data_IF_675350526311
#
_entry.id   IF_675350526311
#
_cell.length_a   1.000
_cell.length_b   1.000
_cell.length_c   1.000
_cell.angle_alpha   90.00
_cell.angle_beta   90.00
_cell.angle_gamma   90.00
#
_symmetry.space_group_name_H-M   'P 1'
#
loop_
_entity.id
_entity.type
_entity.pdbx_description
1 polymer ?
#
# COMPACT_ATOMS: atom_id res chain seq x y z
N UNK A 1 35.42 -2.00 -13.94
CA UNK A 1 33.98 -0.93 -14.21
C UNK A 1 32.98 -2.10 -13.47
N UNK A 2 32.81 -1.69 -12.69
CA UNK A 2 31.73 -2.51 -11.66
C UNK A 2 29.88 -2.34 -12.02
N UNK A 3 30.06 -3.84 -12.45
CA UNK A 3 28.14 -4.14 -12.31
C UNK A 3 27.44 -3.23 -12.05
N UNK A 4 26.57 -3.42 -13.41
CA UNK A 4 25.08 -2.95 -13.45
C UNK A 4 24.45 -3.58 -12.38
N UNK A 5 24.60 -3.05 -10.59
CA UNK A 5 23.66 -3.84 -10.04
C UNK A 5 22.40 -3.62 -10.19
N UNK A 6 20.91 -4.60 -10.86
CA UNK A 6 20.03 -4.35 -11.23
C UNK A 6 18.93 -3.71 -9.57
N UNK A 7 19.35 -2.38 -9.69
CA UNK A 7 18.55 -1.58 -8.47
C UNK A 7 17.43 -2.07 -8.26
N UNK A 8 16.78 -2.70 -9.30
CA UNK A 8 14.58 -3.37 -9.15
C UNK A 8 15.55 -4.65 -8.34
N UNK A 9 16.15 -5.28 -8.59
CA UNK A 9 16.35 -6.51 -8.64
C UNK A 9 16.89 -6.26 -6.64
N UNK A 10 17.49 -5.60 -5.85
CA UNK A 10 18.38 -5.08 -5.21
C UNK A 10 17.04 -4.76 -3.91
N UNK A 11 16.18 -3.84 -4.39
CA UNK A 11 14.67 -3.63 -4.05
C UNK A 11 13.84 -4.29 -3.52
N UNK A 12 13.84 -5.37 -4.89
CA UNK A 12 12.63 -6.95 -4.08
C UNK A 12 13.15 -7.63 -3.57
N UNK A 13 14.71 -7.91 -3.59
CA UNK A 13 15.24 -8.73 -1.91
C UNK A 13 14.84 -8.05 -0.59
N UNK A 14 14.93 -6.47 -0.64
CA UNK A 14 14.31 -6.32 0.51
C UNK A 14 12.49 -6.34 0.61
N UNK A 15 11.72 -6.28 -0.25
CA UNK A 15 10.63 -6.41 -0.15
C UNK A 15 10.02 -8.03 0.54
N UNK A 16 10.90 -9.05 -0.51
CA UNK A 16 10.83 -10.17 -0.33
C UNK A 16 10.72 -10.76 1.45
N UNK A 17 9.78 -11.22 2.44
CA UNK A 17 9.50 -11.44 3.64
C UNK A 17 9.52 -10.27 4.29
N UNK A 18 9.06 -9.16 3.70
CA UNK A 18 9.01 -7.98 4.44
C UNK A 18 7.50 -8.17 5.24
N UNK A 19 7.69 -7.47 6.30
CA UNK A 19 6.44 -7.65 7.51
C UNK A 19 5.23 -6.65 6.84
N UNK A 20 4.37 -7.91 6.99
CA UNK A 20 2.56 -6.64 6.88
C UNK A 20 2.38 -5.67 7.35
N UNK A 21 3.31 -5.81 9.18
CA UNK A 21 2.99 -4.94 10.36
C UNK A 21 1.97 -5.23 11.05
N UNK A 22 0.83 -6.22 11.15
CA UNK A 22 -0.26 -6.83 11.72
C UNK A 22 -0.06 -7.83 11.98
N UNK A 23 -1.42 -8.43 13.01
CA UNK A 23 -1.40 -9.85 13.81
C UNK A 23 -2.66 -10.25 12.77
N UNK A 24 -3.60 -9.59 12.16
CA UNK A 24 -4.83 -9.49 11.61
C UNK A 24 -4.42 -8.82 10.25
N UNK A 25 -4.18 -9.53 9.64
CA UNK A 25 -4.07 -8.99 8.05
C UNK A 25 -5.81 -9.12 7.82
N UNK A 26 -6.49 -8.10 7.08
CA UNK A 26 -7.64 -7.44 7.03
C UNK A 26 -7.21 -7.12 5.02
N UNK A 27 -8.29 -7.40 4.35
CA UNK A 27 -8.37 -6.58 2.97
C UNK A 27 -8.68 -5.20 3.56
N UNK A 28 -8.11 -4.08 3.09
CA UNK A 28 -8.33 -2.92 3.17
C UNK A 28 -9.72 -2.41 2.65
N UNK A 29 -10.03 -2.74 1.98
CA UNK A 29 -11.52 -2.76 0.92
C UNK A 29 -12.67 -3.12 1.11
N UNK A 30 -12.48 -4.41 1.29
CA UNK A 30 -13.71 -4.74 1.38
C UNK A 30 -13.62 -5.57 3.05
N UNK A 31 -12.44 -5.44 3.91
CA UNK A 31 -12.67 -5.82 5.24
C UNK A 31 -12.41 -7.45 5.16
N UNK A 32 -12.36 -8.34 4.71
CA UNK A 32 -12.20 -9.75 4.75
C UNK A 32 -10.75 -9.78 5.19
N UNK A 33 -11.22 -10.88 6.37
CA UNK A 33 -9.90 -11.15 6.82
C UNK A 33 -9.03 -12.36 6.35
N UNK A 34 -7.88 -11.94 6.04
CA UNK A 34 -6.64 -12.40 5.63
C UNK A 34 -5.96 -13.78 5.58
N UNK A 35 -5.45 -14.79 5.15
CA UNK A 35 -4.98 -15.88 6.33
C UNK A 35 -3.78 -15.90 5.48
N UNK A 36 -2.70 -17.00 6.20
CA UNK A 36 -1.67 -17.59 5.33
C UNK A 36 -1.71 -18.23 4.11
N UNK A 37 -1.08 -18.31 2.73
CA UNK A 37 -1.37 -18.60 1.56
C UNK A 37 -2.21 -17.40 0.94
N UNK A 38 -2.80 -16.44 1.26
CA UNK A 38 -3.80 -15.63 0.37
C UNK A 38 -2.87 -14.96 -0.40
N UNK A 39 -3.40 -14.65 -1.60
CA UNK A 39 -3.01 -14.18 -3.11
C UNK A 39 -3.46 -12.34 -2.38
N UNK A 40 -2.31 -11.80 -2.12
CA UNK A 40 -2.45 -10.42 -1.90
C UNK A 40 -2.11 -9.07 -3.00
N UNK A 41 -2.14 -8.13 -2.94
CA UNK A 41 -1.74 -7.29 -3.18
C UNK A 41 -1.03 -6.17 -2.00
N UNK A 42 0.41 -5.76 -1.97
CA UNK A 42 1.06 -4.91 -1.11
C UNK A 42 1.43 -3.66 -1.83
N UNK A 43 1.15 -2.63 -1.05
CA UNK A 43 1.88 -1.41 -1.25
C UNK A 43 2.96 -0.98 -0.80
N UNK A 44 4.20 -1.10 -0.72
CA UNK A 44 5.28 -0.98 0.10
C UNK A 44 5.69 0.62 -0.76
N UNK A 45 6.06 1.09 -0.09
CA UNK A 45 7.04 2.36 0.21
C UNK A 45 8.27 3.03 0.98
N UNK A 46 9.09 3.62 0.50
CA UNK A 46 10.71 3.95 1.00
C UNK A 46 10.65 5.64 0.96
N UNK A 47 10.51 6.47 1.71
CA UNK A 47 10.67 8.02 1.30
C UNK A 47 12.08 7.78 1.42
N UNK A 48 12.75 9.19 0.58
CA UNK A 48 13.75 8.88 0.78
C UNK A 48 14.58 9.70 1.57
N UNK A 49 15.81 9.10 1.71
CA UNK A 49 16.73 8.85 3.07
C UNK A 49 16.47 7.95 4.28
N UNK A 50 15.22 7.09 4.16
CA UNK A 50 14.85 5.65 4.88
C UNK A 50 15.42 4.23 4.08
N UNK A 51 16.37 3.62 5.16
CA UNK A 51 17.05 2.35 4.43
C UNK A 51 16.15 1.33 4.43
N UNK A 52 14.51 1.26 5.19
CA UNK A 52 13.61 0.15 4.80
C UNK A 52 12.61 0.67 4.30
N UNK A 53 12.21 -0.09 3.42
CA UNK A 53 10.67 -0.10 3.23
C UNK A 53 9.64 -0.92 3.98
N UNK A 54 8.21 0.07 3.86
CA UNK A 54 7.06 -0.04 4.94
C UNK A 54 6.21 -0.71 4.02
N UNK A 55 4.85 -1.70 4.58
CA UNK A 55 4.19 -1.34 3.97
C UNK A 55 2.66 -0.65 4.10
N UNK A 56 1.99 -0.40 3.57
CA UNK A 56 0.97 1.21 3.68
C UNK A 56 -0.34 0.44 3.55
N UNK A 57 -0.41 -0.38 3.09
CA UNK A 57 -1.84 -1.20 2.94
C UNK A 57 -1.74 -2.83 2.02
N UNK A 58 -2.78 -3.90 2.23
CA UNK A 58 -2.83 -4.77 1.12
C UNK A 58 -4.38 -4.73 1.02
N UNK A 59 -4.30 -5.58 0.00
CA UNK A 59 -5.55 -6.07 -0.92
C UNK A 59 -5.95 -7.38 -1.15
N UNK A 60 -6.38 -7.74 -1.06
CA UNK A 60 -6.92 -9.01 -1.37
C UNK A 60 -6.78 -9.60 -2.71
N UNK A 61 -6.03 -10.42 -3.45
CA UNK A 61 -5.99 -10.30 -5.12
C UNK A 61 -5.39 -9.57 -5.54
N UNK A 62 -4.47 -10.50 -6.89
CA UNK A 62 -4.18 -8.91 -7.88
C UNK A 62 -4.81 -8.14 -8.49
N UNK A 63 -6.33 -8.68 -8.81
CA UNK A 63 -6.69 -7.60 -9.36
C UNK A 63 -8.48 -7.54 -9.46
N UNK A 64 -8.66 -7.65 -7.57
CA UNK A 64 -10.62 -7.58 -7.14
C UNK A 64 -10.57 -6.04 -7.03
N UNK A 65 -9.63 -4.64 -7.06
CA UNK A 65 -9.27 -3.44 -6.49
C UNK A 65 -8.45 -2.77 -7.33
N UNK A 66 -9.40 -1.90 -7.15
CA UNK A 66 -8.22 -0.45 -8.08
C UNK A 66 -7.45 -0.30 -7.24
N UNK A 67 -6.44 -0.16 -8.08
CA UNK A 67 -4.67 0.57 -7.11
C UNK A 67 -4.67 2.09 -7.01
N UNK A 68 -4.40 2.23 -5.63
CA UNK A 68 -4.03 3.84 -5.67
C UNK A 68 -3.10 4.00 -6.75
N UNK A 69 -2.90 4.56 -7.66
CA UNK A 69 -2.30 5.18 -8.36
C UNK A 69 -1.30 6.88 -8.59
N UNK A 70 -1.76 7.07 -7.41
CA UNK A 70 -1.01 8.36 -6.75
C UNK A 70 -0.06 7.81 -6.52
N UNK A 71 1.19 8.38 -6.66
CA UNK A 71 2.36 8.25 -6.32
C UNK A 71 3.47 9.76 -5.69
N UNK A 72 4.23 9.64 -4.62
CA UNK A 72 4.44 10.68 -3.70
C UNK A 72 6.07 11.21 -4.84
N UNK A 73 6.07 12.07 -5.02
CA UNK A 73 7.67 12.81 -5.31
C UNK A 73 8.64 12.67 -4.71
N UNK A 74 9.66 12.06 -5.02
CA UNK A 74 10.65 11.46 -3.39
C UNK A 74 10.62 10.51 -2.72
N UNK A 75 9.32 9.49 -2.67
CA UNK A 75 9.41 8.53 -2.50
C UNK A 75 9.66 7.41 -3.45
N UNK A 76 9.30 5.88 -3.47
CA UNK A 76 9.79 4.69 -4.34
C UNK A 76 8.77 4.13 -3.45
N UNK A 77 8.46 3.67 -4.41
CA UNK A 77 6.63 2.87 -4.30
C UNK A 77 6.91 1.81 -5.16
N UNK A 78 6.22 0.63 -4.87
CA UNK A 78 5.86 -0.58 -4.95
C UNK A 78 4.69 -0.83 -5.12
N UNK A 79 4.49 -1.43 -5.95
CA UNK A 79 2.56 -2.54 -5.90
C UNK A 79 3.35 -3.55 -6.17
N UNK A 80 2.69 -4.70 -5.05
CA UNK A 80 3.75 -6.16 -5.30
C UNK A 80 2.20 -7.23 -5.38
N UNK A 81 1.99 -7.98 -6.29
CA UNK A 81 1.42 -9.16 -6.00
C UNK A 81 2.25 -10.04 -5.47
N UNK A 82 1.96 -10.69 -4.89
CA UNK A 82 2.48 -11.98 -3.85
C UNK A 82 1.32 -12.78 -3.09
N UNK A 83 1.67 -13.44 -2.10
CA UNK A 83 0.78 -14.46 -1.33
C UNK A 83 1.24 -14.00 0.40
N UNK A 84 0.35 -14.10 1.46
CA UNK A 84 0.84 -14.44 2.82
C UNK A 84 1.96 -15.13 3.37
N UNK A 85 2.75 -15.14 3.58
CA UNK A 85 3.80 -16.33 4.48
C UNK A 85 3.63 -16.00 5.96
N UNK A 86 4.22 -16.75 6.94
CA UNK A 86 4.85 -16.75 8.48
C UNK A 86 5.75 -16.79 8.59
N UNK A 87 6.18 -16.04 9.46
CA UNK A 87 7.90 -16.45 9.43
C UNK A 87 7.83 -16.06 11.38
N UNK A 88 8.47 -17.14 11.61
CA UNK A 88 8.47 -17.62 12.94
C UNK A 88 9.83 -17.77 13.52
N UNK A 89 9.69 -16.64 14.83
CA UNK A 89 10.99 -16.41 15.84
C UNK A 89 10.68 -17.52 16.75
N UNK A 90 11.60 -18.44 17.01
CA UNK A 90 11.59 -19.38 17.99
C UNK A 90 12.20 -18.68 19.22
N UNK A 91 13.26 -18.41 19.19
CA UNK A 91 13.61 -17.86 20.69
C UNK A 91 12.90 -16.36 21.30
N UNK A 92 12.10 -15.57 20.69
CA UNK A 92 11.31 -14.83 21.26
C UNK A 92 9.89 -15.66 21.27
N UNK A 93 9.49 -16.66 20.77
CA UNK A 93 7.93 -17.57 20.45
C UNK A 93 7.02 -16.54 19.58
N UNK A 94 8.13 -16.15 19.05
CA UNK A 94 7.10 -14.58 17.83
C UNK A 94 6.68 -15.13 16.88
N UNK A 95 5.68 -15.09 15.69
CA UNK A 95 4.98 -15.46 14.65
C UNK A 95 4.23 -14.12 13.95
N UNK A 96 5.08 -13.68 12.80
CA UNK A 96 4.61 -12.79 12.11
C UNK A 96 4.39 -12.92 10.81
N UNK A 97 3.11 -11.96 10.16
CA UNK A 97 2.84 -11.98 8.77
C UNK A 97 3.76 -11.77 7.72
N UNK A 98 4.11 -12.19 6.38
CA UNK A 98 4.77 -11.60 5.83
C UNK A 98 4.52 -11.69 4.43
N UNK A 99 5.41 -10.82 3.56
CA UNK A 99 4.96 -11.11 1.97
C UNK A 99 5.99 -11.88 1.24
N UNK A 100 5.47 -13.41 0.57
CA UNK A 100 6.30 -14.37 -0.26
C UNK A 100 5.48 -14.02 -1.53
N UNK A 101 6.95 -14.47 -2.57
CA UNK A 101 7.34 -14.65 -3.79
C UNK A 101 6.71 -12.69 -4.48
N UNK A 102 7.22 -12.23 -4.23
CA UNK A 102 6.60 -10.50 -4.26
C UNK A 102 7.09 -10.24 -6.07
N UNK A 103 5.84 -10.14 -6.93
CA UNK A 103 6.46 -9.22 -7.89
C UNK A 103 5.86 -8.00 -8.07
N UNK A 104 6.48 -7.08 -8.60
CA UNK A 104 6.50 -5.98 -8.73
C UNK A 104 5.59 -5.49 -10.44
N UNK A 105 4.41 -5.18 -9.66
CA UNK A 105 3.28 -5.01 -10.72
C UNK A 105 3.47 -3.56 -11.02
N UNK A 106 3.77 -2.96 -10.50
CA UNK A 106 3.31 -1.03 -10.77
C UNK A 106 5.04 -0.53 -9.34
N UNK A 107 5.41 0.32 -10.58
CA UNK A 107 6.84 0.88 -9.70
C UNK A 107 6.51 2.14 -10.07
N UNK A 108 7.23 2.96 -9.00
CA UNK A 108 7.21 4.21 -9.35
C UNK A 108 8.60 5.09 -8.95
N UNK A 109 9.23 5.73 -9.58
CA UNK A 109 10.88 5.77 -9.42
C UNK A 109 10.71 7.20 -8.90
N UNK A 110 11.65 7.50 -7.40
CA UNK A 110 11.71 8.34 -6.57
C UNK A 110 11.84 9.78 -7.40
N UNK A 111 12.24 9.31 -8.23
CA UNK A 111 12.57 10.68 -9.54
C UNK A 111 11.53 11.17 -9.94
N UNK A 112 10.66 10.75 -10.26
CA UNK A 112 9.30 10.47 -11.56
C UNK A 112 7.70 10.30 -10.35
N UNK A 113 6.90 11.33 -10.88
CA UNK A 113 5.76 10.42 -10.36
C UNK A 113 4.62 9.81 -11.19
N UNK A 114 5.29 9.70 -12.37
CA UNK A 114 4.53 8.97 -13.42
C UNK A 114 4.90 7.17 -13.16
N UNK A 115 3.85 6.16 -12.92
CA UNK A 115 4.19 4.71 -12.42
C UNK A 115 4.34 3.98 -13.90
N UNK A 116 5.60 3.46 -13.52
CA UNK A 116 5.50 2.18 -14.51
C UNK A 116 5.28 1.04 -14.45
N UNK A 117 3.71 0.60 -14.81
CA UNK A 117 3.32 -0.61 -14.98
C UNK A 117 4.26 -1.89 -15.75
N UNK A 118 4.40 -2.97 -15.50
CA UNK A 118 5.22 -3.87 -15.24
C UNK A 118 4.00 -5.24 -16.35
N UNK A 119 4.21 -5.29 -17.91
CA UNK A 119 3.33 -5.93 -18.33
C UNK A 119 3.61 -7.70 -18.04
N UNK A 120 4.48 -7.38 -18.21
CA UNK A 120 5.30 -9.44 -17.58
C UNK A 120 5.22 -9.81 -16.24
N UNK A 121 4.17 -8.94 -15.57
CA UNK A 121 3.47 -9.64 -14.09
C UNK A 121 2.76 -10.33 -14.62
N UNK A 122 2.30 -11.83 -14.14
CA UNK A 122 1.55 -13.16 -14.34
C UNK A 122 0.00 -12.56 -14.54
N UNK A 123 -0.03 -11.21 -14.46
CA UNK A 123 -1.53 -10.75 -14.11
C UNK A 123 -1.30 -9.61 -15.28
N UNK A 124 -2.07 -10.30 -16.53
CA UNK A 124 -2.46 -9.01 -17.57
C UNK A 124 -3.26 -7.80 -17.34
N UNK A 125 -2.78 -6.80 -17.27
CA UNK A 125 -3.66 -5.23 -17.26
C UNK A 125 -3.33 -4.73 -18.40
N UNK A 126 -4.96 -4.15 -18.77
CA UNK A 126 -5.25 -3.50 -20.22
C UNK A 126 -5.22 -2.48 -20.06
N UNK A 127 -4.30 -1.41 -20.06
CA UNK A 127 -4.51 0.02 -20.09
C UNK A 127 -5.48 0.19 -20.68
N UNK A 128 -6.67 0.24 -20.68
CA UNK A 128 -7.52 1.19 -21.30
C UNK A 128 -8.98 1.75 -20.06
N UNK A 129 -7.70 3.13 -20.05
CA UNK A 129 -8.82 4.21 -19.58
C UNK A 129 -7.87 5.47 -19.65
N UNK A 130 -8.55 6.59 -20.64
CA UNK A 130 -7.52 7.81 -20.85
C UNK A 130 -7.93 8.64 -19.15
N UNK A 131 -7.05 9.53 -18.85
CA UNK A 131 -6.75 10.15 -17.59
C UNK A 131 -8.31 11.23 -17.33
N UNK A 132 -9.20 10.64 -16.51
CA UNK A 132 -10.37 11.87 -16.36
C UNK A 132 -10.07 12.16 -15.07
N UNK A 133 -10.16 13.19 -15.08
CA UNK A 133 -10.10 14.10 -13.65
C UNK A 133 -9.54 13.62 -12.33
N UNK A 134 -8.41 14.43 -11.55
CA UNK A 134 -8.19 14.63 -10.08
C UNK A 134 -9.68 14.61 -9.32
N UNK A 135 -9.49 13.01 -8.49
CA UNK A 135 -10.62 14.26 -7.30
C UNK A 135 -9.88 14.62 -6.43
N UNK A 136 -10.92 16.00 -6.03
CA UNK A 136 -10.46 17.04 -5.25
C UNK A 136 -9.74 16.40 -3.96
N UNK A 137 -8.28 16.83 -3.88
CA UNK A 137 -7.85 16.44 -3.06
C UNK A 137 -8.52 16.39 -1.27
N UNK A 138 -8.27 15.25 -0.63
CA UNK A 138 -8.28 14.66 0.47
C UNK A 138 -8.56 15.74 1.91
N UNK A 139 -8.27 17.06 1.40
CA UNK A 139 -7.59 17.82 2.76
C UNK A 139 -9.05 19.00 2.85
N UNK A 140 -10.18 18.66 2.12
CA UNK A 140 -11.11 19.21 2.45
C UNK A 140 -12.19 18.10 2.77
N UNK A 141 -12.01 17.50 3.33
CA UNK A 141 -12.90 16.37 3.95
C UNK A 141 -12.67 16.75 5.69
N UNK A 142 -11.82 17.39 6.17
CA UNK A 142 -11.59 17.66 7.23
C UNK A 142 -12.21 19.11 7.95
N UNK A 143 -12.67 19.77 6.72
CA UNK A 143 -13.19 21.43 7.47
C UNK A 143 -15.05 21.13 7.93
N UNK A 144 -15.36 20.12 7.73
CA UNK A 144 -16.99 20.42 7.74
C UNK A 144 -17.56 19.94 9.14
N UNK A 145 -16.67 18.99 9.92
CA UNK A 145 -17.36 18.42 11.08
C UNK A 145 -16.68 19.83 12.53
N UNK A 146 -16.33 20.85 11.99
CA UNK A 146 -16.26 21.80 13.11
C UNK A 146 -17.42 22.96 13.17
N UNK A 147 -17.73 22.54 14.29
CA UNK A 147 -18.97 23.50 14.96
C UNK A 147 -20.27 23.92 14.66
N UNK A 148 -21.64 23.42 14.61
CA UNK A 148 -22.85 24.23 14.83
C UNK A 148 -23.03 23.76 16.60
N UNK A 149 -22.69 25.13 17.31
CA UNK A 149 -23.09 25.15 18.61
C UNK A 149 -24.48 24.69 19.49
N UNK A 150 -24.49 24.00 20.13
CA UNK A 150 -24.31 24.73 21.70
C UNK A 150 -25.03 25.32 22.50
N UNK A 151 -26.38 24.71 23.17
CA UNK A 151 -26.39 25.17 24.16
C UNK A 151 -28.33 26.01 24.30
N UNK A 152 -28.84 25.03 25.15
CA UNK A 152 -30.07 25.49 25.62
C UNK A 152 -30.10 26.28 26.99
N UNK A 153 -31.10 27.86 27.02
CA UNK A 153 -31.42 27.69 28.40
C UNK A 153 -33.42 27.78 28.59
N UNK A 154 -33.40 27.50 29.43
CA UNK A 154 -34.73 27.83 30.08
C UNK A 154 -35.42 29.34 30.72
N UNK A 155 -36.41 29.15 30.41
CA UNK A 155 -37.32 29.40 31.36
C UNK A 155 -37.48 31.50 31.32
N UNK A 156 -39.10 31.73 31.13
CA UNK A 156 -39.85 32.01 32.10
C UNK A 156 -40.27 33.35 31.82
N UNK A 157 -41.87 34.06 31.97
CA UNK A 157 -42.52 34.96 32.12
C UNK A 157 -42.45 36.48 31.22
N UNK A 158 -43.73 37.10 31.08
CA UNK A 158 -44.74 37.49 31.44
C UNK A 158 -45.92 37.88 30.57
#
# INVERSE_FOLDING_TARGET
MTRPTNPQAADLAQLTRISLDTNHPICQVCGRPLHEGDDITAYAYRAAGEPAYAIGYIMCGSDIHEHPTVFTRGVREYVLAGHIGTCSNTRTQSTMFVLLDPTAVVTSPTTTTEPRIHPDAPTPRDPTHPPQQEPTPLLTAVREHARSDGGCPREGSE
#
